data_IF_699803052485
#
_entry.id   IF_699803052485
#
_cell.length_a   1.000
_cell.length_b   1.000
_cell.length_c   1.000
_cell.angle_alpha   90.00
_cell.angle_beta   90.00
_cell.angle_gamma   90.00
#
_symmetry.space_group_name_H-M   'P 1'
#
loop_
_entity.id
_entity.type
_entity.pdbx_description
1 polymer ?
#
# COMPACT_ATOMS: atom_id res chain seq x y z
N UNK A 1 -8.33 -2.20 -7.46
CA UNK A 1 -9.35 -2.01 -5.83
C UNK A 1 -10.25 -0.99 -5.63
N UNK A 2 -11.40 -1.09 -5.05
CA UNK A 2 -11.81 -0.52 -4.63
C UNK A 2 -11.49 0.29 -3.05
N UNK A 3 -11.17 1.75 -3.27
CA UNK A 3 -10.17 2.21 -1.68
C UNK A 3 -11.79 2.55 -0.89
N UNK A 4 -11.63 1.60 0.17
CA UNK A 4 -12.80 1.60 1.03
C UNK A 4 -12.21 2.97 2.14
N UNK A 5 -13.34 3.24 2.86
CA UNK A 5 -13.05 4.60 3.87
C UNK A 5 -12.50 3.76 4.92
N UNK A 6 -12.49 2.45 5.74
CA UNK A 6 -11.69 1.89 6.46
C UNK A 6 -10.44 1.76 6.31
N UNK A 7 -10.07 1.18 4.80
CA UNK A 7 -8.48 1.54 4.06
C UNK A 7 -8.08 2.88 4.54
N UNK A 8 -8.74 3.87 4.08
CA UNK A 8 -7.58 5.35 4.36
C UNK A 8 -8.04 5.45 5.36
N UNK A 9 -8.40 5.01 6.32
CA UNK A 9 -8.87 5.55 7.82
C UNK A 9 -6.90 4.83 8.30
N UNK A 10 -7.26 3.43 8.53
CA UNK A 10 -6.13 2.93 8.78
C UNK A 10 -4.82 3.01 8.21
N UNK A 11 -4.50 4.07 7.10
CA UNK A 11 -3.53 4.24 6.69
C UNK A 11 -3.17 5.66 7.16
N UNK A 12 -4.20 6.54 7.17
CA UNK A 12 -4.11 7.89 7.59
C UNK A 12 -3.72 8.47 9.12
N UNK A 13 -4.60 7.08 10.16
CA UNK A 13 -4.26 7.25 11.82
C UNK A 13 -3.07 6.47 12.23
N UNK A 14 -2.48 5.89 11.46
CA UNK A 14 -1.11 4.74 12.04
C UNK A 14 -0.25 4.56 10.82
N UNK A 15 -0.07 5.95 9.96
CA UNK A 15 1.80 6.33 8.82
C UNK A 15 2.24 5.92 9.77
N UNK A 16 3.10 5.68 11.17
CA UNK A 16 4.31 5.93 11.41
C UNK A 16 4.20 4.66 12.19
N UNK A 17 3.19 3.73 12.18
CA UNK A 17 3.21 2.10 12.82
C UNK A 17 3.16 1.08 11.54
N UNK A 18 3.30 1.50 10.01
CA UNK A 18 3.24 0.89 9.18
C UNK A 18 4.82 0.01 8.97
N UNK A 19 5.39 -0.92 9.18
CA UNK A 19 6.76 -1.41 8.85
C UNK A 19 6.56 -1.24 7.41
N UNK A 20 5.76 -1.91 6.69
CA UNK A 20 6.08 -2.33 5.69
C UNK A 20 4.85 -2.59 4.49
N UNK A 21 4.57 -2.13 3.13
CA UNK A 21 3.05 -2.04 2.22
C UNK A 21 3.80 -3.02 1.43
N UNK A 22 3.29 -3.78 0.86
CA UNK A 22 2.85 -4.67 0.05
C UNK A 22 1.86 -4.80 -1.23
N UNK A 23 2.39 -4.40 -2.82
CA UNK A 23 0.76 -4.18 -3.26
C UNK A 23 1.20 -5.37 -4.49
N UNK A 24 0.02 -6.05 -4.60
CA UNK A 24 -0.24 -6.79 -6.24
C UNK A 24 -0.89 -5.95 -6.98
N UNK A 25 0.11 -6.55 -8.68
CA UNK A 25 -1.17 -6.38 -9.40
C UNK A 25 -0.82 -7.14 -10.28
N UNK A 26 -1.60 -7.56 -11.49
CA UNK A 26 -2.04 -8.49 -12.43
C UNK A 26 -0.60 -9.64 -12.43
N UNK A 27 0.71 -8.85 -12.86
CA UNK A 27 2.01 -9.63 -13.42
C UNK A 27 3.32 -8.80 -12.07
N UNK A 28 2.63 -8.12 -11.76
CA UNK A 28 4.07 -7.33 -10.84
C UNK A 28 3.41 -7.39 -9.54
N UNK A 29 4.64 -7.05 -8.42
CA UNK A 29 4.60 -7.10 -7.21
C UNK A 29 5.68 -6.15 -6.92
N UNK A 30 4.82 -5.23 -5.47
CA UNK A 30 6.12 -4.39 -5.32
C UNK A 30 6.11 -4.17 -3.45
N UNK A 31 7.20 -3.70 -2.77
CA UNK A 31 7.14 -4.09 -1.49
C UNK A 31 7.68 -2.82 -1.31
N UNK A 32 7.40 -2.10 -0.15
CA UNK A 32 8.63 -1.12 0.40
C UNK A 32 7.63 -0.57 1.51
N UNK A 33 8.58 0.61 2.14
CA UNK A 33 8.16 1.58 3.58
C UNK A 33 7.10 2.56 2.97
N UNK A 34 6.14 3.37 3.87
CA UNK A 34 5.44 4.42 3.01
C UNK A 34 6.50 5.44 2.94
N UNK A 35 6.02 6.34 2.29
CA UNK A 35 6.90 7.20 1.93
C UNK A 35 6.00 8.44 1.70
N UNK A 36 4.71 8.40 1.31
CA UNK A 36 3.92 9.65 1.45
C UNK A 36 2.61 8.98 0.94
N UNK A 37 1.61 9.85 1.97
CA UNK A 37 0.14 9.96 1.90
C UNK A 37 -0.55 11.18 1.21
N UNK A 38 -1.22 10.87 -0.06
CA UNK A 38 -1.65 12.14 -0.27
C UNK A 38 -3.83 12.06 0.20
N UNK A 39 -4.26 12.93 0.82
CA UNK A 39 -5.49 12.40 0.93
C UNK A 39 -6.31 12.92 0.27
N UNK A 40 -5.68 13.87 -0.58
CA UNK A 40 -7.06 14.11 -1.75
C UNK A 40 -6.66 14.67 -3.15
N UNK A 41 -6.36 14.29 -4.17
CA UNK A 41 -7.11 12.36 -4.13
C UNK A 41 -6.45 11.88 -3.62
N UNK A 42 -7.26 11.14 -3.33
CA UNK A 42 -6.06 9.84 -2.16
C UNK A 42 -4.92 9.24 -2.81
N UNK A 43 -3.69 8.78 -2.53
CA UNK A 43 -2.96 8.50 -3.36
C UNK A 43 -1.72 7.65 -1.94
N UNK A 44 -1.02 7.28 -2.48
CA UNK A 44 0.14 6.28 -1.50
C UNK A 44 1.60 6.13 -2.60
N UNK A 45 2.52 6.66 -1.70
CA UNK A 45 3.81 5.88 -2.27
C UNK A 45 4.89 5.25 -1.65
N UNK A 46 5.15 3.83 -2.33
CA UNK A 46 5.81 3.16 -1.19
C UNK A 46 7.30 3.02 -1.92
N UNK A 47 8.33 3.32 -0.58
CA UNK A 47 9.98 2.85 -1.49
C UNK A 47 10.62 1.68 -1.05
N UNK A 48 10.90 1.07 -2.35
CA UNK A 48 11.53 0.01 -2.11
C UNK A 48 13.36 -0.02 -1.73
N UNK A 49 13.54 -0.49 -0.67
CA UNK A 49 15.35 -0.32 -0.85
C UNK A 49 15.61 -1.28 -1.49
N UNK A 50 15.42 -2.18 -1.90
CA UNK A 50 15.73 -3.28 -2.64
C UNK A 50 16.26 -3.06 -4.15
N UNK A 51 15.59 -1.93 -4.26
CA UNK A 51 15.41 -1.70 -6.27
C UNK A 51 16.86 -0.39 -5.99
N UNK A 52 17.79 -1.30 -7.13
CA UNK A 52 18.78 -0.14 -7.23
C UNK A 52 18.28 1.12 -8.30
N UNK A 53 17.20 0.82 -8.81
CA UNK A 53 16.87 2.27 -10.06
C UNK A 53 15.46 1.71 -9.73
N UNK A 54 14.89 3.35 -9.68
CA UNK A 54 13.68 3.83 -9.55
C UNK A 54 12.49 3.17 -8.20
N UNK A 55 13.25 3.36 -6.79
CA UNK A 55 12.77 2.15 -5.46
C UNK A 55 11.05 2.90 -5.44
N UNK A 56 11.13 4.16 -5.95
CA UNK A 56 9.74 4.94 -5.93
C UNK A 56 8.45 4.04 -6.27
N UNK A 57 7.22 3.94 -5.89
CA UNK A 57 6.32 3.23 -6.32
C UNK A 57 5.15 3.95 -5.83
N UNK A 58 4.45 4.55 -7.05
CA UNK A 58 3.25 5.41 -6.62
C UNK A 58 2.06 4.08 -7.03
N UNK A 59 1.30 3.79 -6.44
CA UNK A 59 -0.03 3.07 -5.68
C UNK A 59 -1.04 3.35 -7.02
N UNK A 60 -1.25 2.53 -7.97
CA UNK A 60 -1.93 2.88 -8.77
C UNK A 60 -3.46 1.49 -7.81
N UNK A 61 -4.32 2.30 -7.53
CA UNK A 61 -5.58 1.11 -6.92
C UNK A 61 -6.50 1.15 -7.63
N UNK A 62 -6.30 1.72 -9.04
CA UNK A 62 -7.45 1.00 -10.00
C UNK A 62 -7.06 -0.63 -10.45
N UNK A 63 -5.53 -0.47 -10.85
CA UNK A 63 -5.21 -1.54 -11.07
C UNK A 63 -4.27 -2.84 -9.91
N UNK A 64 -4.66 -2.15 -8.90
CA UNK A 64 -4.05 -3.02 -7.34
C UNK A 64 -5.32 -3.96 -7.56
N UNK A 65 -4.66 -5.14 -7.37
CA UNK A 65 -5.47 -6.35 -6.96
C UNK A 65 -5.47 -6.78 -5.08
N UNK A 66 -4.25 -6.55 -5.02
CA UNK A 66 -4.08 -6.60 -3.06
C UNK A 66 -3.41 -5.88 -3.00
N UNK A 67 -3.95 -5.33 -1.50
CA UNK A 67 -2.72 -4.44 -0.77
C UNK A 67 -2.51 -5.40 0.69
N UNK A 68 -1.50 -5.62 0.80
CA UNK A 68 -1.18 -5.97 2.15
C UNK A 68 0.16 -4.58 3.19
N UNK A 69 -0.69 -4.56 4.53
CA UNK A 69 -0.14 -3.87 5.14
C UNK A 69 0.63 -4.70 6.53
N UNK A 70 2.13 -4.49 6.88
CA UNK A 70 2.48 -4.92 7.75
C UNK A 70 2.87 -4.06 8.76
N UNK A 71 2.71 -4.33 10.05
CA UNK A 71 2.73 -3.34 11.01
C UNK A 71 3.62 -3.45 12.05
N UNK A 72 4.74 -2.36 12.86
CA UNK A 72 5.51 -3.29 13.60
C UNK A 72 5.41 -3.98 14.32
N UNK A 73 4.01 -3.95 15.50
CA UNK A 73 3.90 -4.92 16.30
C UNK A 73 3.13 -6.60 16.05
N UNK A 74 3.65 -6.84 14.30
CA UNK A 74 3.75 -7.77 13.94
C UNK A 74 1.83 -7.92 13.47
N UNK A 75 1.12 -6.98 13.40
CA UNK A 75 -0.14 -7.08 12.39
C UNK A 75 -0.34 -7.18 11.75
N UNK A 76 -1.27 -7.82 10.44
CA UNK A 76 -0.76 -7.90 8.98
C UNK A 76 -2.68 -7.76 8.80
N UNK A 77 -2.93 -6.48 7.87
CA UNK A 77 -3.80 -6.29 7.36
C UNK A 77 -3.80 -6.43 5.99
N UNK A 78 -4.89 -7.41 5.34
CA UNK A 78 -5.01 -7.78 3.61
C UNK A 78 -6.56 -6.89 3.04
N UNK A 79 -6.31 -6.06 1.87
CA UNK A 79 -7.26 -5.63 1.02
C UNK A 79 -7.19 -6.12 0.03
N UNK A 80 -8.03 -6.70 -0.66
CA UNK A 80 -8.49 -7.17 -2.25
C UNK A 80 -9.26 -7.22 -2.34
N UNK A 81 -9.59 -6.68 -3.68
CA UNK A 81 -11.02 -6.71 -4.41
C UNK A 81 -11.60 -7.65 -4.40
N UNK A 82 -12.99 -7.76 -4.07
CA UNK A 82 -14.02 -8.47 -4.22
C UNK A 82 -13.72 -9.15 -5.66
N UNK A 83 -13.07 -10.38 -5.66
CA UNK A 83 -13.33 -11.08 -6.83
C UNK A 83 -14.26 -10.54 -7.65
N UNK A 84 -14.56 -10.33 -8.96
CA UNK A 84 -15.83 -10.64 -10.21
C UNK A 84 -16.29 -11.13 -10.57
#
# INVERSE_FOLDING_TARGET
>A
MDITNDFKEEILNSPTSIENIEVVYKKNKYNGKLVRVNQSPFGMTIFDDDLKYDPEHIIDFTLAEEITIKFFDGTIKTFKDPVS
#
